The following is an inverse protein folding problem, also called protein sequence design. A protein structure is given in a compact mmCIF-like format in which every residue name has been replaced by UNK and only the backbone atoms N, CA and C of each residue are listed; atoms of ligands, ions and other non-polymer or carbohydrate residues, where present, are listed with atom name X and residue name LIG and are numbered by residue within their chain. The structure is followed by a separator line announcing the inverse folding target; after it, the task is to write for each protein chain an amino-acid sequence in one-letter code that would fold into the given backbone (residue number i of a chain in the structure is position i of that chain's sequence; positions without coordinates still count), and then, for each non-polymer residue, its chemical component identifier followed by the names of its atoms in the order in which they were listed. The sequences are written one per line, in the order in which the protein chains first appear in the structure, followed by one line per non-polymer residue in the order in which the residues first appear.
data_IF_669001099020
#
_entry.id   IF_669001099020
#
_cell.length_a   1.000
_cell.length_b   1.000
_cell.length_c   1.000
_cell.angle_alpha   90.00
_cell.angle_beta   90.00
_cell.angle_gamma   90.00
#
_symmetry.space_group_name_H-M   'P 1'
#
loop_
_entity.id
_entity.type
_entity.pdbx_description
1 polymer ?
#
# COMPACT_ATOMS: atom_id res chain seq x y z
N UNK A 1 16.72 12.56 -5.45
CA UNK A 1 16.00 13.01 -4.52
C UNK A 1 15.25 12.11 -3.49
N UNK A 2 15.58 11.72 -2.60
CA UNK A 2 14.58 10.58 -1.76
C UNK A 2 12.98 11.21 -1.33
N UNK A 3 11.82 10.97 -1.77
CA UNK A 3 10.63 11.56 -2.05
C UNK A 3 10.23 10.67 -0.23
N UNK A 4 10.59 11.34 1.18
CA UNK A 4 9.95 10.73 2.04
C UNK A 4 8.15 10.17 2.45
N UNK A 5 7.49 10.53 1.46
CA UNK A 5 6.27 10.36 1.46
C UNK A 5 6.19 8.54 0.19
N UNK A 6 7.32 8.32 0.03
CA UNK A 6 7.72 7.20 -0.78
C UNK A 6 7.97 5.92 0.71
N UNK A 7 8.31 6.76 1.44
CA UNK A 7 8.64 5.51 2.75
C UNK A 7 7.68 4.94 3.66
N UNK A 8 7.10 3.71 3.32
CA UNK A 8 5.92 3.24 4.27
C UNK A 8 6.22 2.52 5.64
N UNK A 9 8.01 2.63 5.58
CA UNK A 9 8.44 2.37 6.61
C UNK A 9 9.34 2.90 7.19
N UNK A 10 8.47 3.02 8.07
CA UNK A 10 9.27 4.65 8.93
C UNK A 10 9.57 3.94 10.84
N UNK A 11 10.42 4.74 10.95
CA UNK A 11 10.97 4.21 12.77
C UNK A 11 9.86 4.53 13.67
N UNK A 12 8.32 5.11 13.33
CA UNK A 12 7.64 5.60 14.64
C UNK A 12 6.90 4.24 15.12
N UNK A 13 6.93 3.76 16.29
CA UNK A 13 7.22 2.65 16.60
C UNK A 13 5.60 2.18 17.87
N UNK A 14 4.79 3.24 18.35
CA UNK A 14 3.77 2.74 19.10
C UNK A 14 2.61 2.08 18.32
N UNK A 15 2.16 0.97 18.58
CA UNK A 15 1.04 0.20 18.10
C UNK A 15 1.03 -0.28 17.49
N UNK A 16 2.51 -0.77 16.58
CA UNK A 16 2.21 -1.41 15.12
C UNK A 16 2.54 -3.01 15.10
N UNK A 17 1.59 -3.34 13.86
CA UNK A 17 1.01 -5.10 13.96
C UNK A 17 2.81 -5.92 13.88
N UNK A 18 2.41 -6.78 14.54
CA UNK A 18 3.81 -7.81 14.71
C UNK A 18 4.63 -8.28 13.23
N UNK A 19 3.63 -8.32 12.25
CA UNK A 19 4.24 -8.69 11.12
C UNK A 19 4.90 -7.80 10.31
N UNK A 20 4.97 -6.01 10.71
CA UNK A 20 5.28 -5.21 9.86
C UNK A 20 6.45 -5.10 10.82
N UNK A 21 6.63 -5.11 12.15
CA UNK A 21 8.22 -5.18 12.90
C UNK A 21 8.97 -6.38 12.04
N UNK A 22 8.56 -7.50 11.76
CA UNK A 22 9.29 -8.36 11.51
C UNK A 22 10.11 -8.22 10.12
N UNK A 23 8.96 -7.80 9.01
CA UNK A 23 9.72 -7.43 8.06
C UNK A 23 10.47 -5.73 8.18
N UNK A 24 10.23 -5.13 9.14
CA UNK A 24 10.60 -3.75 9.31
C UNK A 24 11.91 -3.81 9.83
N UNK A 25 12.18 -4.73 11.21
CA UNK A 25 13.64 -4.52 11.62
C UNK A 25 14.41 -6.11 11.23
N UNK A 26 13.98 -7.40 10.80
CA UNK A 26 14.57 -8.55 10.63
C UNK A 26 15.34 -8.23 9.25
N UNK A 27 16.49 -8.34 8.70
CA UNK A 27 17.26 -8.37 7.62
C UNK A 27 17.29 -9.37 6.71
N UNK A 28 16.66 -11.09 7.12
CA UNK A 28 15.83 -11.90 6.01
C UNK A 28 14.97 -11.69 5.31
N UNK A 29 14.16 -10.17 5.78
CA UNK A 29 12.99 -9.66 4.94
C UNK A 29 12.95 -8.48 4.30
N UNK A 30 14.36 -8.32 4.20
CA UNK A 30 14.37 -7.10 2.71
C UNK A 30 14.13 -6.99 1.77
N UNK A 31 13.98 -8.12 0.90
CA UNK A 31 13.17 -8.57 -0.10
C UNK A 31 12.08 -8.42 -0.33
N UNK A 32 11.33 -8.75 1.16
CA UNK A 32 9.92 -8.44 1.06
C UNK A 32 9.80 -6.63 1.43
N UNK A 33 10.52 -5.96 2.20
CA UNK A 33 10.68 -4.55 2.26
C UNK A 33 10.55 -3.58 0.97
N UNK A 34 11.68 -4.36 0.30
CA UNK A 34 11.91 -3.79 -1.12
C UNK A 34 10.95 -3.88 -2.25
N UNK A 35 10.04 -5.28 -2.25
CA UNK A 35 8.82 -5.68 -2.79
C UNK A 35 7.68 -4.31 -2.60
N UNK A 36 7.24 -4.46 -1.24
CA UNK A 36 6.80 -3.77 -1.33
C UNK A 36 6.66 -2.12 -0.91
N UNK A 37 8.03 -1.42 -0.89
CA UNK A 37 8.43 -0.54 -1.41
C UNK A 37 8.03 -0.12 -3.22
N UNK A 38 8.43 -1.32 -4.00
CA UNK A 38 8.42 -0.59 -5.34
C UNK A 38 6.55 -1.08 -5.77
N UNK A 39 5.99 -1.56 -4.81
CA UNK A 39 3.94 -1.77 -5.38
C UNK A 39 4.21 -0.55 -5.17
N UNK A 40 4.43 0.18 -3.74
CA UNK A 40 3.72 1.54 -2.92
C UNK A 40 4.20 2.28 -4.10
N UNK A 41 5.31 2.64 -4.98
CA UNK A 41 5.53 3.97 -5.91
C UNK A 41 4.41 3.27 -6.94
N UNK A 42 3.94 2.33 -7.26
CA UNK A 42 2.80 2.47 -8.35
C UNK A 42 1.71 2.71 -7.58
N UNK A 43 0.97 2.48 -6.34
CA UNK A 43 0.01 2.74 -5.44
C UNK A 43 -0.31 4.10 -5.14
N UNK A 44 0.53 4.18 -4.99
CA UNK A 44 0.54 5.72 -3.65
C UNK A 44 -0.17 6.61 -4.58
N UNK A 45 -0.47 6.94 -5.72
CA UNK A 45 -1.05 8.31 -6.11
C UNK A 45 -2.80 7.88 -5.63
N UNK A 46 -3.22 6.56 -5.81
CA UNK A 46 -4.41 6.15 -5.71
C UNK A 46 -4.76 5.74 -4.11
N UNK A 47 -4.05 5.90 -3.29
CA UNK A 47 -4.15 5.27 -1.85
C UNK A 47 -4.94 6.35 -1.38
N UNK A 48 -5.58 5.98 -0.20
CA UNK A 48 -5.98 6.86 0.57
C UNK A 48 -5.51 7.72 1.31
N UNK A 49 -5.63 9.01 1.79
CA UNK A 49 -5.02 10.07 2.84
C UNK A 49 -4.35 8.76 4.17
N UNK A 50 -4.87 8.19 4.49
CA UNK A 50 -4.79 7.58 5.84
C UNK A 50 -3.69 6.07 5.55
N UNK A 51 -3.49 5.37 4.33
CA UNK A 51 -2.92 4.54 4.30
C UNK A 51 -1.48 4.14 4.25
N UNK A 52 -0.53 5.27 4.36
CA UNK A 52 0.43 5.43 4.80
C UNK A 52 0.83 5.11 5.97
N UNK A 53 -0.22 5.74 7.21
CA UNK A 53 -0.09 5.69 8.62
C UNK A 53 -0.87 5.03 9.36
N UNK A 54 -1.64 4.36 7.93
CA UNK A 54 -2.36 2.79 9.11
C UNK A 54 -1.73 1.41 8.61
N UNK A 55 -0.46 2.02 7.80
CA UNK A 55 0.26 0.63 6.76
C UNK A 55 1.09 0.32 8.26
N UNK A 56 1.61 0.52 8.90
CA UNK A 56 2.68 0.21 10.25
C UNK A 56 1.63 -0.83 11.16
N UNK A 57 0.00 0.02 11.43
CA UNK A 57 -0.81 -0.37 11.90
C UNK A 57 -1.62 -1.90 11.98
N UNK A 58 -2.03 -1.96 10.45
CA UNK A 58 -3.28 -2.90 9.72
C UNK A 58 -2.22 -3.71 8.24
N UNK A 59 -0.55 -4.18 8.96
CA UNK A 59 0.23 -4.39 7.72
C UNK A 59 -0.51 -5.81 6.65
N UNK A 60 -1.10 -6.78 7.29
CA UNK A 60 -1.13 -7.50 6.17
C UNK A 60 -2.67 -6.85 5.31
N UNK A 61 -3.70 -6.47 5.63
CA UNK A 61 -4.43 -5.58 5.41
C UNK A 61 -4.24 -4.70 4.52
N UNK A 62 -3.76 -3.60 4.75
CA UNK A 62 -2.82 -2.67 3.74
C UNK A 62 -1.87 -3.19 2.69
N UNK A 63 -1.51 -4.61 3.18
CA UNK A 63 -0.26 -5.12 2.42
C UNK A 63 -1.43 -5.42 0.92
N UNK A 64 -2.29 -6.44 0.95
CA UNK A 64 -3.28 -7.15 0.30
C UNK A 64 -4.27 -6.21 -0.23
N UNK A 65 -4.60 -5.03 0.16
CA UNK A 65 -4.87 -3.45 -0.71
C UNK A 65 -4.10 -2.78 -1.40
N UNK A 66 -2.70 -2.73 -1.10
CA UNK A 66 -1.71 -2.70 -1.94
C UNK A 66 -1.48 -3.19 -3.33
N UNK A 67 -1.26 -4.92 -3.03
CA UNK A 67 -1.31 -5.95 -4.05
C UNK A 67 -1.81 -6.31 -5.07
N UNK A 68 -3.29 -5.38 -4.32
CA UNK A 68 -4.26 -6.15 -5.72
C UNK A 68 -4.45 -4.48 -6.05
N UNK A 69 -4.35 -3.46 -5.37
CA UNK A 69 -4.34 -2.18 -6.36
C UNK A 69 -3.22 -1.96 -7.50
N UNK A 70 -2.09 -2.77 -7.36
CA UNK A 70 -0.94 -2.71 -8.64
C UNK A 70 -1.59 -4.01 -9.43
N UNK A 71 -2.23 -5.26 -8.89
CA UNK A 71 -2.61 -6.31 -9.80
C UNK A 71 -3.81 -5.64 -11.10
N UNK A 72 -4.38 -4.78 -10.28
CA UNK A 72 -5.40 -4.04 -11.23
C UNK A 72 -5.24 -3.06 -12.12
N UNK A 73 -4.04 -1.90 -11.74
CA UNK A 73 -3.40 -1.03 -12.42
C UNK A 73 -2.50 -1.94 -13.54
N UNK A 74 -1.87 -3.01 -13.34
CA UNK A 74 -1.20 -3.54 -13.90
C UNK A 74 -2.17 -4.08 -15.28
N UNK A 75 -3.12 -4.77 -14.83
CA UNK A 75 -4.44 -5.06 -16.02
C UNK A 75 -5.14 -4.16 -16.96
N UNK A 76 -4.75 -2.35 -16.51
CA UNK A 76 -5.54 -1.55 -17.08
C UNK A 76 -6.77 -1.62 -16.86
N UNK A 77 -7.21 -1.54 -15.74
CA UNK A 77 -8.58 -1.20 -14.58
C UNK A 77 -7.75 0.62 -13.66
N UNK A 78 -8.86 1.36 -14.15
CA UNK A 78 -8.65 2.69 -13.90
C UNK A 78 -9.02 2.52 -11.70
N UNK A 79 -8.24 2.86 -11.26
CA UNK A 79 -8.52 2.81 -10.00
C UNK A 79 -9.04 4.27 -9.24
N UNK A 80 -10.39 4.59 -8.69
CA UNK A 80 -10.55 5.56 -8.13
C UNK A 80 -10.10 5.50 -6.82
N UNK A 81 -9.41 6.77 -6.12
CA UNK A 81 -9.09 6.96 -4.76
C UNK A 81 -10.08 7.00 -3.65
N UNK A 82 -9.78 5.96 -2.70
CA UNK A 82 -11.23 5.75 -2.19
C UNK A 82 -11.03 7.35 -0.92
N UNK A 83 -12.20 7.95 -1.34
CA UNK A 83 -12.56 8.79 -0.14
C UNK A 83 -12.98 8.72 1.09
N UNK A 84 -13.24 7.61 1.65
CA UNK A 84 -13.61 7.05 3.25
C UNK A 84 -14.80 7.34 3.37
N UNK A 85 -15.69 7.83 1.86
CA UNK A 85 -17.05 7.91 2.07
C UNK A 85 -17.72 6.55 1.96
N UNK A 86 -17.31 5.41 0.74
CA UNK A 86 -17.55 4.40 0.46
C UNK A 86 -16.81 3.12 -0.03
N UNK A 87 -17.00 2.00 0.50
CA UNK A 87 -16.32 0.55 -0.24
C UNK A 87 -15.89 0.31 -1.65
N UNK A 88 -14.36 0.36 -1.73
CA UNK A 88 -13.96 -0.30 -3.04
C UNK A 88 -14.70 -0.37 -4.20
N UNK A 89 -14.94 0.66 -5.11
CA UNK A 89 -16.03 -0.23 -6.42
C UNK A 89 -15.30 -0.12 -7.35
N UNK A 90 -15.16 -1.09 -8.20
CA UNK A 90 -14.91 -1.30 -9.68
C UNK A 90 -15.79 -0.86 -10.73
N UNK A 91 -15.45 -0.44 -11.17
CA UNK A 91 -16.42 0.56 -12.27
C UNK A 91 -15.76 -0.36 -13.71
N UNK A 92 -16.35 -0.53 -14.65
CA UNK A 92 -17.24 -1.51 -15.83
C UNK A 92 -17.23 -0.82 -16.70
N UNK A 93 -16.23 -0.19 -17.93
CA UNK A 93 -16.82 0.61 -18.98
C UNK A 93 -17.22 -0.27 -20.00
N UNK A 94 -17.86 -0.80 -20.34
CA UNK A 94 -18.50 -1.31 -21.43
C UNK A 94 -17.99 -0.23 -22.54
N UNK A 95 -17.03 -0.37 -23.53
CA UNK A 95 -16.52 0.49 -25.05
C UNK A 95 -17.79 -0.19 -25.53
N UNK A 96 -18.63 0.42 -26.48
CA UNK A 96 -19.27 0.52 -27.38
C UNK A 96 -18.70 -0.15 -28.57
#
# INVERSE_FOLDING_TARGET
MFDAKLNLFSKEYMNCDFLYRAVQDNPDFTDIKEHVSELWKTYHPYADPQFSREFSRHFLQRYWELWLGVKFIAAGLTLNRNSGVRNLRVVYREVD
#
